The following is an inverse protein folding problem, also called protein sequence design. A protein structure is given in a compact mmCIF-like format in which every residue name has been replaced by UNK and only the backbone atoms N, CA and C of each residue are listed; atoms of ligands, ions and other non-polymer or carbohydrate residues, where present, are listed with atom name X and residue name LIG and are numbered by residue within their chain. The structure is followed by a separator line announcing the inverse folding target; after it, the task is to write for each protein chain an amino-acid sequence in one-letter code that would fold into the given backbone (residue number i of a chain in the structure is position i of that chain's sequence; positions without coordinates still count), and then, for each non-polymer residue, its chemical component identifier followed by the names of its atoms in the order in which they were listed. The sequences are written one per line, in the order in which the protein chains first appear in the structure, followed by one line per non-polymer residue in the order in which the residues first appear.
data_IF_269045418283
#
_entry.id   IF_269045418283
#
_cell.length_a   1.000
_cell.length_b   1.000
_cell.length_c   1.000
_cell.angle_alpha   90.00
_cell.angle_beta   90.00
_cell.angle_gamma   90.00
#
_symmetry.space_group_name_H-M   'P 1'
#
loop_
_entity.id
_entity.type
_entity.pdbx_description
1 polymer ?
#
# COMPACT_ATOMS: atom_id res chain seq x y z
N UNK A 1 12.00 52.97 -0.70
CA UNK A 1 10.76 52.64 -1.69
C UNK A 1 10.53 51.31 -2.46
N UNK A 2 9.91 50.46 -1.87
CA UNK A 2 9.89 49.19 -2.18
C UNK A 2 8.27 49.05 -3.08
N UNK A 3 8.42 48.28 -4.09
CA UNK A 3 6.75 48.71 -4.67
C UNK A 3 6.36 46.96 -4.89
N UNK A 4 5.66 46.87 -4.14
CA UNK A 4 4.57 45.69 -4.12
C UNK A 4 3.59 45.95 -5.27
N UNK A 5 4.73 44.64 -6.07
CA UNK A 5 3.20 44.18 -7.69
C UNK A 5 2.84 43.33 -7.05
N UNK A 6 1.25 43.89 -7.04
CA UNK A 6 0.41 42.67 -6.82
C UNK A 6 0.21 41.94 -7.80
N UNK A 7 -0.27 40.40 -7.02
CA UNK A 7 -0.46 39.38 -7.78
C UNK A 7 -1.91 39.27 -7.59
N UNK A 8 -2.47 39.32 -9.19
CA UNK A 8 -3.87 39.23 -9.61
C UNK A 8 -4.41 38.26 -9.72
N UNK A 9 -5.14 37.57 -8.43
CA UNK A 9 -5.80 36.61 -7.93
C UNK A 9 -6.75 36.00 -8.96
N UNK A 10 -6.83 35.17 -10.17
CA UNK A 10 -8.11 35.19 -11.09
C UNK A 10 -8.49 34.13 -10.20
N UNK A 11 -10.21 34.35 -10.08
CA UNK A 11 -11.25 33.74 -9.54
C UNK A 11 -12.05 33.19 -10.43
N UNK A 12 -11.53 32.01 -11.36
CA UNK A 12 -12.57 31.20 -12.15
C UNK A 12 -13.68 30.77 -11.35
N UNK A 13 -15.30 31.39 -11.48
CA UNK A 13 -16.27 30.91 -11.18
C UNK A 13 -16.84 29.37 -11.96
N UNK A 14 -17.63 28.69 -11.48
CA UNK A 14 -18.03 27.68 -11.85
C UNK A 14 -19.10 28.43 -12.36
N UNK A 15 -19.59 27.88 -13.95
CA UNK A 15 -20.65 27.80 -14.84
C UNK A 15 -21.66 27.00 -14.36
N UNK A 16 -22.82 27.25 -13.59
CA UNK A 16 -23.78 26.24 -13.35
C UNK A 16 -24.75 26.31 -15.10
N UNK A 17 -24.69 25.09 -15.72
CA UNK A 17 -25.64 24.94 -16.49
C UNK A 17 -26.56 23.78 -15.82
N UNK A 18 -27.61 24.43 -15.48
CA UNK A 18 -28.93 23.57 -15.78
C UNK A 18 -29.59 23.15 -16.95
N UNK A 19 -29.55 22.08 -16.97
CA UNK A 19 -30.66 21.62 -18.17
C UNK A 19 -31.47 20.39 -17.67
N UNK A 20 -32.24 20.19 -17.31
CA UNK A 20 -33.18 18.93 -17.06
C UNK A 20 -33.15 18.60 -18.63
N UNK A 21 -33.64 17.69 -18.72
CA UNK A 21 -34.64 16.42 -20.16
C UNK A 21 -34.24 15.12 -19.65
N UNK A 22 -34.88 14.54 -19.40
CA UNK A 22 -35.39 13.16 -19.34
C UNK A 22 -35.62 12.54 -20.87
N UNK A 23 -34.69 11.83 -20.98
CA UNK A 23 -35.88 10.40 -21.68
C UNK A 23 -34.77 9.23 -22.32
N UNK A 24 -35.14 8.07 -22.31
CA UNK A 24 -34.82 6.90 -22.72
C UNK A 24 -33.96 6.89 -24.16
N UNK A 25 -33.49 5.96 -24.23
CA UNK A 25 -33.00 4.64 -25.49
C UNK A 25 -32.19 3.98 -24.80
N UNK A 26 -32.39 2.76 -24.87
CA UNK A 26 -31.96 1.46 -24.44
C UNK A 26 -30.54 1.06 -25.34
N UNK A 27 -29.61 -0.01 -25.61
CA UNK A 27 -29.53 -0.88 -26.60
C UNK A 27 -27.75 -1.15 -25.92
N UNK A 28 -27.67 -2.86 -25.69
CA UNK A 28 -25.86 -3.70 -25.53
C UNK A 28 -25.69 -3.37 -24.97
N UNK A 29 -24.85 -3.95 -24.05
CA UNK A 29 -24.13 -5.62 -24.35
C UNK A 29 -23.32 -5.75 -25.29
N UNK A 30 -22.04 -5.60 -24.72
CA UNK A 30 -21.06 -6.82 -24.77
C UNK A 30 -20.15 -7.02 -23.82
N UNK A 31 -20.56 -7.95 -22.86
CA UNK A 31 -19.23 -8.33 -22.01
C UNK A 31 -18.39 -9.59 -22.73
N UNK A 32 -17.44 -9.67 -22.82
CA UNK A 32 -16.31 -10.65 -23.83
C UNK A 32 -16.39 -11.42 -22.49
N UNK A 33 -16.60 -12.51 -22.49
CA UNK A 33 -15.82 -13.56 -21.61
C UNK A 33 -14.81 -14.12 -22.56
N UNK A 34 -13.13 -14.43 -22.28
CA UNK A 34 -12.80 -15.39 -22.65
C UNK A 34 -11.98 -15.91 -21.32
N UNK A 35 -12.80 -17.34 -21.45
CA UNK A 35 -12.16 -18.31 -20.76
C UNK A 35 -10.88 -18.69 -21.05
N UNK A 36 -10.35 -18.86 -20.10
CA UNK A 36 -8.71 -20.10 -20.31
C UNK A 36 -8.76 -20.44 -18.65
N UNK A 37 -9.19 -21.62 -18.82
CA UNK A 37 -9.45 -22.53 -17.83
C UNK A 37 -7.70 -23.04 -17.31
N UNK A 38 -7.13 -22.67 -16.31
CA UNK A 38 -5.80 -22.97 -15.96
C UNK A 38 -6.23 -24.06 -14.27
N UNK A 39 -7.12 -25.09 -13.93
CA UNK A 39 -6.68 -25.53 -13.04
C UNK A 39 -5.90 -26.22 -12.08
N UNK A 40 -5.67 -25.40 -10.60
CA UNK A 40 -5.18 -26.57 -9.56
C UNK A 40 -5.28 -25.34 -8.31
N UNK A 41 -5.99 -26.36 -7.28
CA UNK A 41 -5.45 -26.12 -5.56
C UNK A 41 -4.71 -25.39 -5.20
N UNK A 42 -4.99 -24.44 -4.34
CA UNK A 42 -6.33 -24.77 -3.03
C UNK A 42 -5.96 -24.76 -1.56
N UNK A 43 -6.33 -24.02 -0.61
CA UNK A 43 -6.66 -23.68 0.22
C UNK A 43 -7.66 -22.94 0.76
N UNK A 44 -8.60 -22.48 1.87
CA UNK A 44 -9.26 -21.63 2.10
C UNK A 44 -9.07 -21.21 3.47
N UNK A 45 -9.26 -19.43 3.12
CA UNK A 45 -9.92 -19.62 4.58
C UNK A 45 -11.09 -18.21 4.27
N UNK A 46 -11.97 -18.80 5.06
CA UNK A 46 -13.41 -17.75 5.05
C UNK A 46 -13.34 -16.77 6.02
N UNK A 47 -13.10 -15.71 5.75
CA UNK A 47 -12.85 -14.70 6.62
C UNK A 47 -13.74 -13.62 5.33
N UNK A 48 -14.92 -13.05 5.69
CA UNK A 48 -15.79 -11.99 4.74
C UNK A 48 -14.96 -11.48 3.50
N UNK A 49 -15.26 -12.26 2.20
CA UNK A 49 -14.28 -11.98 1.19
C UNK A 49 -15.26 -10.69 0.39
N UNK A 50 -14.17 -9.85 1.00
CA UNK A 50 -14.55 -8.42 0.05
C UNK A 50 -13.49 -8.84 -1.37
N UNK A 51 -14.29 -8.82 -2.46
CA UNK A 51 -13.25 -9.03 -3.53
C UNK A 51 -12.19 -8.19 -4.04
N UNK A 52 -10.88 -8.76 -3.78
CA UNK A 52 -9.73 -8.44 -4.37
C UNK A 52 -9.37 -8.49 -5.58
N UNK A 53 -9.36 -7.64 -6.19
CA UNK A 53 -9.01 -7.31 -7.97
C UNK A 53 -7.47 -8.19 -7.96
N UNK A 54 -7.12 -9.25 -8.34
CA UNK A 54 -6.18 -9.97 -8.56
C UNK A 54 -5.40 -9.71 -9.42
N UNK A 55 -6.01 -9.19 -10.57
CA UNK A 55 -5.19 -8.34 -11.91
C UNK A 55 -4.44 -7.15 -11.64
N UNK A 56 -4.62 -6.35 -10.64
CA UNK A 56 -3.54 -5.54 -10.55
C UNK A 56 -2.41 -6.54 -9.60
N UNK A 57 -2.46 -7.21 -9.05
CA UNK A 57 -1.46 -7.78 -8.41
C UNK A 57 -0.51 -8.33 -9.28
N UNK A 58 -1.22 -9.00 -10.27
CA UNK A 58 -0.08 -9.74 -11.43
C UNK A 58 0.02 -8.39 -11.86
N UNK A 59 -0.06 -7.54 -12.97
CA UNK A 59 0.25 -6.62 -13.41
C UNK A 59 1.31 -5.96 -12.51
N UNK A 60 1.58 -5.65 -11.26
CA UNK A 60 2.62 -5.02 -10.81
C UNK A 60 3.57 -6.06 -10.35
N UNK A 61 3.17 -7.33 -10.38
CA UNK A 61 4.08 -8.31 -10.18
C UNK A 61 4.22 -8.65 -8.58
N UNK A 62 3.25 -7.91 -7.62
CA UNK A 62 3.21 -8.18 -6.18
C UNK A 62 3.39 -9.28 -6.06
N UNK A 63 3.94 -9.51 -3.93
CA UNK A 63 4.43 -10.61 -3.82
C UNK A 63 3.21 -11.18 -2.54
N UNK A 64 2.43 -11.61 -2.39
CA UNK A 64 1.91 -11.75 -1.15
C UNK A 64 2.51 -12.71 -0.18
N UNK A 65 1.85 -12.12 1.24
CA UNK A 65 2.42 -13.01 2.36
C UNK A 65 2.79 -14.52 2.32
N UNK A 66 2.01 -15.41 1.38
CA UNK A 66 1.75 -16.72 1.40
C UNK A 66 2.50 -17.31 0.50
N UNK A 67 2.96 -16.28 -0.88
CA UNK A 67 3.87 -16.49 -1.88
C UNK A 67 5.20 -17.01 -1.64
N UNK A 68 5.38 -18.06 -1.81
CA UNK A 68 7.04 -18.13 -1.54
C UNK A 68 7.83 -17.39 -2.41
N UNK A 69 9.19 -16.85 -1.92
CA UNK A 69 9.80 -15.17 -2.37
C UNK A 69 11.07 -15.43 -1.94
N UNK A 70 12.03 -15.42 -2.34
CA UNK A 70 13.52 -14.76 -1.85
C UNK A 70 13.66 -13.73 -1.55
N UNK A 71 13.82 -13.43 0.17
CA UNK A 71 14.24 -12.03 0.88
C UNK A 71 14.94 -12.30 1.71
N UNK A 72 16.09 -11.01 1.59
CA UNK A 72 17.10 -10.93 2.25
C UNK A 72 17.29 -11.33 3.63
N UNK A 73 18.07 -11.83 3.92
CA UNK A 73 17.84 -12.12 5.58
C UNK A 73 18.19 -11.02 6.26
N UNK A 74 18.24 -9.74 5.65
CA UNK A 74 18.27 -8.39 6.84
C UNK A 74 16.69 -8.28 6.81
N UNK A 75 16.10 -7.78 5.55
CA UNK A 75 14.68 -7.94 5.60
C UNK A 75 14.07 -9.21 6.35
N UNK A 76 14.43 -10.31 6.34
CA UNK A 76 13.84 -10.89 7.46
C UNK A 76 13.83 -10.97 8.85
N UNK A 77 15.48 -10.01 9.31
CA UNK A 77 15.23 -9.91 10.71
C UNK A 77 14.21 -8.82 10.74
N UNK A 78 14.42 -8.02 10.56
CA UNK A 78 13.51 -6.21 10.33
C UNK A 78 11.58 -6.50 10.84
N UNK A 79 11.38 -7.89 9.62
CA UNK A 79 10.12 -8.34 10.11
C UNK A 79 9.90 -8.85 11.11
N UNK A 80 10.69 -9.26 11.37
CA UNK A 80 11.05 -11.07 13.11
C UNK A 80 10.69 -9.52 14.04
N UNK A 81 11.72 -8.08 14.23
CA UNK A 81 11.57 -7.15 15.01
C UNK A 81 10.08 -6.67 15.02
N UNK A 82 9.94 -6.40 13.68
CA UNK A 82 8.65 -5.20 13.72
C UNK A 82 7.41 -6.12 14.10
N UNK A 83 7.72 -7.86 13.74
CA UNK A 83 6.52 -8.74 13.92
C UNK A 83 6.44 -8.77 15.97
N UNK A 84 7.38 -8.86 16.19
CA UNK A 84 7.72 -9.28 17.77
C UNK A 84 6.83 -7.81 18.59
N UNK A 85 7.10 -6.56 18.00
CA UNK A 85 7.06 -5.31 19.22
C UNK A 85 6.05 -4.61 18.42
N UNK A 86 5.59 -4.52 17.10
CA UNK A 86 4.75 -3.57 16.44
C UNK A 86 3.60 -5.01 16.23
N UNK A 87 1.94 -4.35 16.66
CA UNK A 87 0.74 -4.76 15.52
C UNK A 87 0.54 -4.42 14.10
N UNK A 88 0.79 -5.54 13.14
CA UNK A 88 0.92 -5.67 12.02
C UNK A 88 -0.80 -6.03 11.50
N UNK A 89 -1.19 -5.19 10.98
CA UNK A 89 -2.75 -5.71 11.03
C UNK A 89 -2.74 -6.37 9.30
N UNK A 90 -3.78 -7.80 9.48
CA UNK A 90 -4.05 -8.86 8.84
C UNK A 90 -4.40 -7.88 7.39
N UNK A 91 -5.15 -6.64 7.38
CA UNK A 91 -5.14 -6.20 6.51
C UNK A 91 -4.27 -5.07 5.36
N UNK A 92 -3.30 -4.97 6.23
CA UNK A 92 -1.93 -4.47 5.55
C UNK A 92 -2.13 -4.56 4.09
N UNK A 93 -2.20 -5.48 3.52
CA UNK A 93 -2.27 -5.48 1.81
C UNK A 93 -3.89 -4.89 1.29
N UNK A 94 -4.94 -4.40 2.13
CA UNK A 94 -6.06 -4.26 0.88
C UNK A 94 -6.36 -2.57 1.48
N UNK A 95 -5.81 -2.43 2.79
CA UNK A 95 -5.91 -1.02 3.42
C UNK A 95 -5.07 0.22 2.54
N UNK A 96 -6.15 0.86 1.96
CA UNK A 96 -5.14 2.09 1.33
C UNK A 96 -4.38 3.12 2.57
N UNK A 97 -4.02 3.07 3.52
CA UNK A 97 -3.76 3.96 5.09
C UNK A 97 -1.99 4.00 4.36
N UNK A 98 -1.83 2.23 3.65
CA UNK A 98 -0.10 1.97 4.07
C UNK A 98 0.43 2.12 2.87
N UNK A 99 -0.53 2.90 1.65
CA UNK A 99 -0.10 2.87 0.40
C UNK A 99 -0.23 2.29 -0.63
N UNK A 100 0.06 2.71 -1.89
CA UNK A 100 -0.08 1.68 -2.93
C UNK A 100 0.92 0.15 -3.16
N UNK A 101 0.47 -0.37 -4.07
CA UNK A 101 1.52 -1.93 -4.51
C UNK A 101 2.44 -2.00 -4.96
N UNK A 102 2.74 -0.34 -5.52
CA UNK A 102 3.85 -0.56 -6.40
C UNK A 102 5.22 -0.55 -6.04
N UNK A 103 5.45 -1.47 -6.40
CA UNK A 103 7.40 -1.68 -5.89
C UNK A 103 6.97 -2.55 -4.66
N UNK A 104 7.28 -3.61 -4.66
CA UNK A 104 7.67 -4.53 -3.66
C UNK A 104 6.63 -5.55 -2.76
N UNK A 105 7.36 -6.89 -2.46
CA UNK A 105 6.47 -7.91 -1.40
C UNK A 105 6.28 -7.32 -0.21
N UNK A 106 5.04 -8.28 0.29
CA UNK A 106 4.32 -8.39 1.43
C UNK A 106 5.64 -7.42 2.68
N UNK A 107 6.60 -7.97 3.15
CA UNK A 107 7.72 -7.75 3.95
C UNK A 107 8.19 -6.14 3.68
N UNK A 108 8.13 -5.25 2.31
CA UNK A 108 8.89 -4.17 1.93
C UNK A 108 7.49 -3.39 2.42
N UNK A 109 6.78 -3.78 2.10
CA UNK A 109 5.63 -3.22 2.77
C UNK A 109 5.48 -2.96 3.73
N UNK A 110 5.32 -4.33 5.05
CA UNK A 110 5.70 -3.62 6.53
C UNK A 110 6.97 -3.04 6.75
N UNK A 111 7.79 -3.15 5.99
CA UNK A 111 8.82 -2.14 5.97
C UNK A 111 8.69 -0.61 6.56
N UNK A 112 7.79 -0.44 4.86
CA UNK A 112 7.22 0.82 4.95
C UNK A 112 6.53 1.56 5.86
N UNK A 113 5.74 0.65 6.25
CA UNK A 113 4.42 1.36 7.41
C UNK A 113 5.09 1.60 8.51
N UNK A 114 6.52 0.81 8.82
CA UNK A 114 7.23 0.82 9.73
C UNK A 114 7.93 2.30 9.74
N UNK A 115 8.62 2.69 8.75
CA UNK A 115 9.51 4.08 8.65
C UNK A 115 8.55 5.17 8.55
N UNK A 116 7.37 5.08 7.75
CA UNK A 116 6.41 6.01 8.70
C UNK A 116 5.49 6.35 9.68
N UNK A 117 5.50 5.39 10.60
CA UNK A 117 5.37 5.51 11.87
C UNK A 117 3.52 4.88 11.78
N UNK A 118 3.17 3.98 10.83
CA UNK A 118 2.09 3.81 10.61
C UNK A 118 1.45 2.66 11.34
N UNK A 119 2.66 1.86 12.01
CA UNK A 119 2.10 0.68 13.14
C UNK A 119 2.36 1.02 14.29
N UNK A 120 1.24 0.90 15.05
CA UNK A 120 0.99 0.69 16.93
C UNK A 120 2.00 -0.13 17.16
N UNK A 121 2.53 0.52 18.28
CA UNK A 121 3.50 -0.19 19.41
C UNK A 121 2.89 -1.32 19.99
N UNK A 122 3.01 -2.71 20.63
CA UNK A 122 2.28 -3.15 21.24
C UNK A 122 2.54 -2.72 23.18
N UNK A 123 1.44 -2.15 23.42
CA UNK A 123 1.34 -1.48 25.28
C UNK A 123 2.46 -2.15 26.12
N UNK A 124 3.70 -2.65 26.08
CA UNK A 124 4.17 -3.46 27.31
C UNK A 124 5.77 -3.15 26.88
N UNK A 125 6.32 -2.56 25.65
CA UNK A 125 7.39 -1.90 25.68
C UNK A 125 7.84 -0.80 24.65
N UNK A 126 8.76 -0.34 25.16
CA UNK A 126 8.99 1.21 23.88
C UNK A 126 10.38 0.35 23.22
N UNK A 127 9.42 0.57 22.16
CA UNK A 127 11.15 -0.19 21.13
C UNK A 127 11.90 0.57 20.74
N UNK A 128 13.05 0.09 21.08
CA UNK A 128 14.25 1.06 20.34
C UNK A 128 14.14 1.13 18.51
N UNK A 129 14.67 2.20 17.99
CA UNK A 129 14.61 1.67 16.42
C UNK A 129 15.08 1.02 15.86
N UNK A 130 14.59 0.09 14.89
CA UNK A 130 15.50 -0.44 14.09
C UNK A 130 16.30 0.18 12.47
N UNK A 131 17.08 -0.21 11.97
CA UNK A 131 17.60 0.36 10.64
C UNK A 131 17.44 -0.42 9.46
N UNK A 132 16.83 0.42 8.52
CA UNK A 132 16.35 -0.56 7.86
C UNK A 132 17.47 -0.98 6.66
N UNK A 133 18.52 -0.36 6.52
CA UNK A 133 19.87 -0.64 5.85
C UNK A 133 20.41 -1.53 5.94
N UNK A 134 21.05 -1.72 7.69
CA UNK A 134 21.95 -2.94 8.09
C UNK A 134 21.05 -3.78 8.92
N UNK A 135 19.79 -3.45 9.10
CA UNK A 135 19.24 -4.32 10.33
C UNK A 135 19.58 -4.32 11.53
N UNK A 136 20.08 -3.41 11.98
CA UNK A 136 20.70 -3.37 13.30
C UNK A 136 19.76 -2.50 14.17
N UNK A 137 19.54 -2.62 15.52
CA UNK A 137 18.66 -1.92 16.66
C UNK A 137 19.70 -0.84 17.19
N UNK A 138 19.01 0.01 17.23
CA UNK A 138 19.53 1.50 17.81
C UNK A 138 19.39 2.74 17.13
N UNK A 139 19.27 2.70 15.82
CA UNK A 139 19.36 3.44 15.57
C UNK A 139 18.08 3.78 13.76
N UNK A 140 18.37 4.81 13.27
CA UNK A 140 17.14 5.24 12.19
C UNK A 140 18.15 5.40 10.93
N UNK A 141 17.23 4.71 9.63
CA UNK A 141 17.95 4.62 8.10
C UNK A 141 18.78 5.97 8.25
N UNK A 142 18.07 7.37 9.07
CA UNK A 142 19.10 8.69 8.54
C UNK A 142 20.49 8.73 9.30
N UNK A 143 20.80 8.07 10.06
CA UNK A 143 21.37 8.02 11.00
C UNK A 143 22.21 6.36 10.90
N UNK A 144 22.39 6.11 10.06
CA UNK A 144 22.86 4.61 9.59
C UNK A 144 24.69 4.93 9.21
N UNK A 145 25.46 4.30 9.81
CA UNK A 145 27.00 4.59 9.65
C UNK A 145 27.11 3.43 8.35
N UNK A 146 26.22 2.87 7.26
CA UNK A 146 26.30 2.21 6.40
C UNK A 146 25.44 2.69 5.67
N UNK A 147 24.46 3.67 5.85
CA UNK A 147 23.85 4.44 4.77
C UNK A 147 24.21 5.52 4.36
N UNK A 148 24.91 6.00 3.41
CA UNK A 148 25.06 7.22 2.40
C UNK A 148 24.20 8.06 2.85
#
# INVERSE_FOLDING_TARGET
MTKMTNFMRVTKQPKTHDKKVEDSCMVKKQCVDVVDEKKMKGQSHEESRAYIPTFIYETVQYKHKHTKHVVSSEMQTIIKYITKFYNVPKDIEQNAKFGCHSGLTYEKRVARAYSMGQLLSKRKAEPKPICLTCATVGHTYKTCPEGF
#
